data_IF_112162700574
#
_entry.id   IF_112162700574
#
_cell.length_a   1.000
_cell.length_b   1.000
_cell.length_c   1.000
_cell.angle_alpha   90.00
_cell.angle_beta   90.00
_cell.angle_gamma   90.00
#
_symmetry.space_group_name_H-M   'P 1'
#
loop_
_entity.id
_entity.type
_entity.pdbx_description
1 polymer ?
#
# COMPACT_ATOMS: atom_id res chain seq x y z
N UNK A 1 39.74 -54.25 11.10
CA UNK A 1 38.69 -54.32 11.23
C UNK A 1 39.12 -52.92 12.45
N UNK A 2 38.07 -52.05 11.63
CA UNK A 2 37.50 -50.65 12.05
C UNK A 2 36.36 -50.76 12.71
N UNK A 3 36.35 -49.50 14.01
CA UNK A 3 35.42 -49.78 14.66
C UNK A 3 34.89 -48.36 14.55
N UNK A 4 33.67 -48.77 14.19
CA UNK A 4 32.82 -46.89 13.99
C UNK A 4 32.21 -46.27 15.18
N UNK A 5 32.88 -45.30 16.05
CA UNK A 5 32.52 -44.37 16.77
C UNK A 5 31.36 -44.04 16.23
N UNK A 6 30.00 -44.36 17.10
CA UNK A 6 28.96 -43.67 16.97
C UNK A 6 28.89 -42.33 17.97
N UNK A 7 28.71 -41.30 17.11
CA UNK A 7 28.60 -39.68 17.68
C UNK A 7 26.93 -39.79 17.73
N UNK A 8 26.83 -39.21 19.26
CA UNK A 8 25.84 -38.90 20.00
C UNK A 8 25.39 -37.81 19.56
N UNK A 9 24.64 -37.55 18.60
CA UNK A 9 24.04 -36.15 18.43
C UNK A 9 22.90 -35.58 19.46
N UNK A 10 23.68 -34.75 20.36
CA UNK A 10 23.51 -33.79 21.33
C UNK A 10 21.96 -32.89 20.66
N UNK A 11 20.66 -33.41 20.69
CA UNK A 11 19.59 -32.03 20.16
C UNK A 11 20.25 -30.62 20.69
N UNK A 12 20.30 -29.72 19.82
CA UNK A 12 20.49 -28.23 20.31
C UNK A 12 19.31 -27.95 20.69
N UNK A 13 18.96 -28.17 21.61
CA UNK A 13 18.37 -27.07 22.91
C UNK A 13 18.75 -25.93 22.47
N UNK A 14 19.04 -24.91 21.62
CA UNK A 14 19.74 -24.00 21.27
C UNK A 14 18.70 -22.77 21.35
N UNK A 15 18.19 -22.18 22.38
CA UNK A 15 16.94 -21.10 22.88
C UNK A 15 17.04 -21.24 24.11
N UNK A 16 18.18 -20.90 25.14
CA UNK A 16 17.88 -19.97 26.20
C UNK A 16 16.26 -19.42 26.56
N UNK A 17 15.90 -19.48 27.60
CA UNK A 17 14.49 -18.78 27.92
C UNK A 17 14.73 -17.44 27.44
N UNK A 18 14.07 -16.62 26.89
CA UNK A 18 13.97 -14.73 26.95
C UNK A 18 13.71 -14.04 28.33
N UNK A 19 14.96 -13.48 28.49
CA UNK A 19 15.24 -12.51 29.53
C UNK A 19 14.01 -11.56 29.61
N UNK A 20 13.51 -11.29 30.63
CA UNK A 20 11.77 -10.61 30.86
C UNK A 20 12.68 -9.24 31.13
N UNK A 21 13.63 -9.15 30.93
CA UNK A 21 14.28 -7.72 30.76
C UNK A 21 15.00 -6.82 29.75
N UNK A 22 15.39 -7.63 29.18
CA UNK A 22 16.15 -7.20 27.82
C UNK A 22 15.07 -7.57 26.63
N UNK A 23 14.63 -8.60 26.66
CA UNK A 23 13.64 -9.23 25.42
C UNK A 23 14.67 -10.05 24.47
N UNK A 24 15.93 -10.51 25.35
CA UNK A 24 17.10 -10.94 24.57
C UNK A 24 17.20 -12.49 24.97
N UNK A 25 17.63 -13.46 24.49
CA UNK A 25 18.07 -14.65 24.61
C UNK A 25 19.13 -14.79 24.95
N UNK A 26 20.15 -15.04 26.15
CA UNK A 26 21.31 -15.68 26.64
C UNK A 26 21.66 -16.88 25.73
N UNK A 27 23.23 -16.54 25.26
CA UNK A 27 24.20 -17.46 23.98
C UNK A 27 24.79 -18.46 24.89
N UNK A 28 24.70 -18.24 26.07
CA UNK A 28 25.90 -18.79 26.91
C UNK A 28 25.09 -19.36 28.32
N UNK A 29 25.06 -20.14 29.28
CA UNK A 29 25.05 -21.25 30.06
C UNK A 29 24.58 -20.29 31.14
N UNK A 30 23.89 -20.21 32.42
CA UNK A 30 23.64 -19.47 33.00
C UNK A 30 23.85 -20.47 34.25
N UNK A 31 25.05 -19.43 35.17
CA UNK A 31 25.71 -19.99 36.03
C UNK A 31 25.05 -19.23 37.30
N UNK A 32 24.63 -20.87 37.77
CA UNK A 32 24.43 -20.25 39.45
C UNK A 32 25.23 -19.94 40.31
N UNK A 33 24.56 -18.43 40.46
CA UNK A 33 25.29 -17.68 41.75
C UNK A 33 25.97 -18.48 42.96
N UNK A 34 26.69 -19.48 42.97
CA UNK A 34 27.31 -19.57 44.79
C UNK A 34 27.87 -18.68 45.31
N UNK A 35 27.12 -17.64 45.64
CA UNK A 35 27.88 -16.52 46.67
C UNK A 35 28.74 -17.15 47.47
N UNK A 36 30.21 -16.50 46.30
CA UNK A 36 32.03 -16.73 47.36
C UNK A 36 31.83 -15.10 47.50
N UNK A 37 32.13 -14.29 47.90
CA UNK A 37 32.53 -13.06 48.77
C UNK A 37 33.94 -12.53 47.85
N UNK A 38 33.92 -12.47 46.24
CA UNK A 38 34.89 -12.24 45.61
C UNK A 38 35.19 -10.61 45.98
N UNK A 39 35.86 -9.83 47.21
CA UNK A 39 36.10 -8.51 47.60
C UNK A 39 37.62 -8.05 46.56
N UNK A 40 38.10 -9.44 45.72
CA UNK A 40 39.46 -9.12 45.30
C UNK A 40 39.79 -9.17 44.19
N UNK A 41 40.43 -8.33 43.30
CA UNK A 41 40.50 -8.09 42.00
C UNK A 41 41.48 -9.60 41.70
N UNK A 42 40.94 -10.35 41.26
CA UNK A 42 41.74 -11.89 40.34
C UNK A 42 41.39 -12.07 39.15
N UNK A 43 42.29 -12.18 38.50
CA UNK A 43 42.24 -11.94 37.18
C UNK A 43 41.44 -13.35 36.41
N UNK A 44 40.38 -13.55 36.10
CA UNK A 44 39.56 -14.75 35.85
C UNK A 44 40.30 -15.69 35.00
N UNK A 45 40.08 -17.04 35.91
CA UNK A 45 41.55 -18.24 35.47
C UNK A 45 40.40 -19.05 34.76
N UNK A 46 39.19 -18.88 34.57
CA UNK A 46 38.16 -19.61 33.31
C UNK A 46 37.25 -19.03 32.78
N UNK A 47 36.28 -19.57 31.63
CA UNK A 47 35.79 -18.83 30.72
C UNK A 47 34.10 -18.38 31.76
N UNK A 48 33.77 -19.31 32.62
CA UNK A 48 33.05 -19.38 33.38
C UNK A 48 32.47 -18.10 34.66
N UNK A 49 34.20 -17.57 35.58
CA UNK A 49 34.85 -16.89 36.13
C UNK A 49 34.49 -15.23 35.31
N UNK A 50 34.78 -15.47 34.19
CA UNK A 50 34.62 -14.41 33.14
C UNK A 50 33.51 -13.79 32.96
N UNK A 51 32.55 -14.82 32.54
CA UNK A 51 31.48 -14.28 32.30
C UNK A 51 30.59 -14.04 33.64
N UNK A 52 30.73 -14.46 35.11
CA UNK A 52 30.21 -14.08 36.13
C UNK A 52 30.54 -12.64 36.00
N UNK A 53 32.21 -12.34 36.09
CA UNK A 53 32.76 -10.70 36.75
C UNK A 53 31.89 -9.75 35.27
N UNK A 54 31.86 -10.50 34.23
CA UNK A 54 30.85 -9.29 33.13
C UNK A 54 29.48 -9.37 33.23
N UNK A 55 29.30 -10.42 33.94
CA UNK A 55 27.56 -9.87 34.51
C UNK A 55 27.49 -9.09 35.49
N UNK A 56 28.37 -9.52 36.48
CA UNK A 56 28.50 -8.40 37.81
C UNK A 56 28.67 -6.88 37.53
N UNK A 57 29.59 -6.99 36.60
CA UNK A 57 30.00 -5.21 35.92
C UNK A 57 28.93 -4.68 35.28
N UNK A 58 28.27 -5.64 34.52
CA UNK A 58 26.71 -5.31 33.52
C UNK A 58 25.62 -4.79 34.02
N UNK A 59 25.52 -5.33 35.31
CA UNK A 59 24.55 -5.15 36.13
C UNK A 59 24.82 -3.69 37.23
N UNK A 60 26.21 -3.35 37.43
CA UNK A 60 26.65 -2.29 37.76
C UNK A 60 26.68 -1.22 37.15
N UNK A 61 26.14 -0.62 35.67
CA UNK A 61 26.26 -0.37 34.77
C UNK A 61 24.69 0.60 34.46
N UNK A 62 24.38 1.92 33.75
CA UNK A 62 23.10 2.25 33.55
C UNK A 62 22.61 1.12 32.20
N UNK A 63 21.38 0.58 32.09
CA UNK A 63 21.21 -0.26 30.97
C UNK A 63 20.66 0.63 29.59
N UNK A 64 20.40 2.16 30.16
CA UNK A 64 20.34 3.03 28.98
C UNK A 64 21.14 4.56 29.20
N UNK A 65 22.16 4.71 27.87
CA UNK A 65 22.86 5.81 27.99
C UNK A 65 22.92 6.67 26.49
N UNK A 66 22.16 8.03 27.43
CA UNK A 66 21.38 8.88 26.01
C UNK A 66 23.18 9.82 26.05
N UNK A 67 23.49 10.36 24.80
CA UNK A 67 24.65 11.12 24.69
C UNK A 67 23.84 12.17 24.01
N UNK A 68 24.18 13.46 24.43
CA UNK A 68 23.77 14.78 23.95
C UNK A 68 25.22 15.02 23.26
N UNK A 69 24.86 15.12 21.66
CA UNK A 69 26.04 14.77 20.74
C UNK A 69 25.20 16.36 20.56
N UNK A 70 26.17 17.42 20.88
CA UNK A 70 25.91 18.96 20.52
C UNK A 70 26.47 18.70 18.88
N UNK A 71 25.32 19.30 17.57
CA UNK A 71 25.22 19.13 16.10
C UNK A 71 26.04 20.11 15.77
N UNK A 72 27.78 19.65 15.06
CA UNK A 72 28.40 20.53 14.68
C UNK A 72 27.82 21.21 13.45
N UNK A 73 26.92 20.84 13.27
CA UNK A 73 26.14 21.28 11.75
C UNK A 73 24.89 21.74 12.08
N UNK A 74 24.15 22.54 11.99
CA UNK A 74 22.46 22.86 11.93
C UNK A 74 22.24 22.25 10.78
N UNK A 75 21.16 21.47 11.05
CA UNK A 75 20.48 21.27 10.00
C UNK A 75 20.48 20.15 9.26
N UNK A 76 19.52 18.84 9.53
CA UNK A 76 19.19 17.66 8.84
C UNK A 76 18.55 18.18 8.28
N UNK A 77 18.42 18.63 6.97
CA UNK A 77 17.17 19.03 5.56
C UNK A 77 16.26 18.02 5.97
N UNK A 78 15.24 18.41 6.82
CA UNK A 78 13.86 17.36 6.47
C UNK A 78 13.61 17.50 4.63
N UNK A 79 13.58 16.44 4.42
CA UNK A 79 13.35 15.92 3.02
C UNK A 79 12.17 16.35 2.73
N UNK A 80 12.03 17.53 2.12
CA UNK A 80 10.44 18.04 2.00
C UNK A 80 9.66 16.58 0.88
N UNK A 81 8.81 16.41 1.64
CA UNK A 81 7.62 15.31 0.56
C UNK A 81 7.84 15.82 -0.79
N UNK A 82 8.31 15.00 -1.84
CA UNK A 82 8.39 15.45 -3.05
C UNK A 82 7.12 16.21 -4.06
N UNK A 83 5.90 16.26 -3.26
CA UNK A 83 4.74 16.98 -3.72
C UNK A 83 4.45 18.02 -3.02
N UNK A 84 4.09 18.96 -3.52
CA UNK A 84 3.57 19.87 -2.69
C UNK A 84 2.17 19.89 -4.07
N UNK A 85 1.02 19.30 -3.36
CA UNK A 85 -0.32 19.51 -3.73
C UNK A 85 -0.53 21.02 -3.72
N UNK A 86 -1.46 21.48 -4.93
CA UNK A 86 -2.05 22.66 -5.26
C UNK A 86 -3.14 22.28 -4.96
N UNK A 87 -3.06 23.69 -3.18
CA UNK A 87 -4.25 23.44 -2.53
C UNK A 87 -5.02 24.89 -3.27
N UNK A 88 -5.99 24.17 -4.35
CA UNK A 88 -7.25 24.89 -4.23
C UNK A 88 -7.93 24.75 -3.16
N UNK A 89 -9.04 25.97 -2.29
CA UNK A 89 -9.61 25.62 -1.28
C UNK A 89 -10.68 25.00 -2.28
N UNK A 90 -11.05 24.37 -2.35
CA UNK A 90 -12.38 23.29 -2.91
C UNK A 90 -13.66 23.38 -1.87
N UNK A 91 -14.12 24.52 -2.01
CA UNK A 91 -15.32 24.80 -1.08
C UNK A 91 -16.12 23.08 -0.93
N UNK A 92 -16.17 22.51 0.01
CA UNK A 92 -16.74 21.17 0.35
C UNK A 92 -18.02 20.63 -0.30
N UNK A 93 -17.58 19.99 -1.02
CA UNK A 93 -18.79 19.31 -2.29
C UNK A 93 -19.32 18.16 -2.03
N UNK A 94 -19.30 17.71 -0.25
CA UNK A 94 -19.65 16.64 0.26
C UNK A 94 -21.10 15.85 -0.40
N UNK A 95 -21.52 16.75 0.04
CA UNK A 95 -23.44 16.11 -0.47
C UNK A 95 -23.53 16.08 -1.39
N UNK A 96 -22.75 16.57 -2.88
CA UNK A 96 -23.23 16.49 -4.64
C UNK A 96 -22.21 15.11 -4.50
N UNK A 97 -21.09 15.18 -4.22
CA UNK A 97 -19.89 13.85 -4.28
C UNK A 97 -20.54 12.78 -3.26
N UNK A 98 -21.45 12.27 -2.47
CA UNK A 98 -22.11 11.18 -1.62
C UNK A 98 -23.56 10.91 -2.97
N UNK A 99 -23.95 12.03 -3.98
CA UNK A 99 -24.61 11.61 -4.46
C UNK A 99 -24.36 10.72 -5.73
N UNK A 100 -23.44 11.16 -6.31
CA UNK A 100 -22.24 10.94 -7.28
C UNK A 100 -22.49 9.25 -6.87
N UNK A 101 -21.71 9.01 -5.88
CA UNK A 101 -21.22 7.82 -5.16
C UNK A 101 -21.99 6.77 -4.77
N UNK A 102 -23.38 6.95 -5.19
CA UNK A 102 -25.05 6.74 -4.62
C UNK A 102 -25.61 6.15 -6.28
N UNK A 103 -25.20 7.32 -7.10
CA UNK A 103 -25.60 6.29 -8.12
C UNK A 103 -24.19 5.44 -8.83
N UNK A 104 -23.01 5.71 -8.37
CA UNK A 104 -22.33 4.21 -8.91
C UNK A 104 -22.50 3.77 -8.48
N UNK A 105 -22.61 3.05 -7.17
CA UNK A 105 -23.83 1.79 -6.06
C UNK A 105 -24.62 1.16 -6.96
N UNK A 106 -25.66 2.07 -7.00
CA UNK A 106 -26.86 1.23 -7.57
C UNK A 106 -26.14 0.94 -8.95
N UNK A 107 -25.79 1.35 -10.04
CA UNK A 107 -25.16 0.95 -11.15
C UNK A 107 -24.41 -0.30 -10.79
N UNK A 108 -23.53 -0.52 -9.90
CA UNK A 108 -22.38 -1.30 -9.73
C UNK A 108 -23.20 -2.67 -9.01
N UNK A 109 -24.27 -2.09 -8.32
CA UNK A 109 -25.04 -3.78 -8.30
C UNK A 109 -25.67 -4.33 -9.24
N UNK A 110 -26.32 -3.57 -10.28
CA UNK A 110 -26.95 -3.80 -11.38
C UNK A 110 -25.76 -4.70 -12.40
N UNK A 111 -24.33 -4.28 -12.53
CA UNK A 111 -23.46 -4.96 -12.82
C UNK A 111 -22.94 -6.08 -12.57
N UNK A 112 -22.81 -5.90 -11.02
CA UNK A 112 -22.83 -7.75 -10.27
C UNK A 112 -23.98 -8.27 -10.38
N UNK A 113 -24.75 -7.77 -10.67
CA UNK A 113 -26.01 -8.85 -11.32
C UNK A 113 -26.52 -9.07 -12.37
N UNK A 114 -25.54 -8.86 -13.22
CA UNK A 114 -25.64 -8.77 -14.82
C UNK A 114 -25.87 -10.31 -15.56
N UNK A 115 -26.55 -10.54 -16.23
CA UNK A 115 -26.97 -11.94 -16.75
C UNK A 115 -24.94 -12.85 -17.27
N UNK A 116 -25.10 -13.89 -16.89
CA UNK A 116 -23.72 -14.58 -17.66
C UNK A 116 -23.78 -14.95 -19.17
N UNK A 117 -24.91 -14.88 -19.75
CA UNK A 117 -25.18 -15.26 -20.99
C UNK A 117 -25.23 -14.46 -21.75
N UNK A 118 -25.06 -13.44 -21.46
CA UNK A 118 -25.27 -11.23 -21.76
C UNK A 118 -23.70 -11.50 -22.50
N UNK A 119 -23.29 -12.15 -21.49
CA UNK A 119 -21.66 -11.17 -21.80
C UNK A 119 -21.00 -12.07 -22.86
N UNK A 120 -20.24 -10.82 -23.41
CA UNK A 120 -19.63 -10.65 -24.58
C UNK A 120 -18.34 -11.44 -24.86
N UNK A 121 -18.27 -12.28 -26.13
CA UNK A 121 -16.63 -13.28 -25.66
C UNK A 121 -15.50 -12.20 -26.08
N UNK A 122 -14.34 -12.85 -25.66
CA UNK A 122 -13.24 -12.31 -25.63
C UNK A 122 -12.98 -11.68 -27.29
N UNK A 123 -13.21 -12.44 -27.93
CA UNK A 123 -13.43 -12.07 -29.96
C UNK A 123 -13.82 -10.45 -29.93
N UNK A 124 -14.84 -10.08 -29.27
CA UNK A 124 -15.56 -9.13 -29.60
C UNK A 124 -15.19 -7.76 -28.89
N UNK A 125 -14.51 -7.86 -27.82
CA UNK A 125 -13.60 -7.27 -26.96
C UNK A 125 -12.20 -6.39 -27.88
N UNK A 126 -12.03 -5.20 -27.81
CA UNK A 126 -10.82 -4.85 -28.60
C UNK A 126 -9.36 -5.06 -27.65
N UNK A 127 -8.36 -6.61 -28.25
CA UNK A 127 -7.66 -6.81 -27.73
C UNK A 127 -6.47 -5.90 -27.49
N UNK A 128 -6.57 -4.67 -28.21
CA UNK A 128 -5.58 -3.52 -28.26
C UNK A 128 -6.03 -2.40 -27.62
N UNK A 129 -4.77 -1.56 -26.74
CA UNK A 129 -5.45 -0.73 -25.89
C UNK A 129 -5.81 0.56 -26.93
N UNK A 130 -5.04 0.35 -28.59
CA UNK A 130 -5.41 1.13 -29.64
C UNK A 130 -6.72 1.54 -30.24
N UNK A 131 -7.68 -0.18 -30.29
CA UNK A 131 -8.55 -0.70 -30.17
C UNK A 131 -9.57 0.03 -29.45
N UNK A 132 -9.52 0.05 -28.19
CA UNK A 132 -9.69 0.48 -26.86
C UNK A 132 -10.44 2.16 -27.45
N UNK A 133 -9.11 2.74 -27.71
CA UNK A 133 -9.15 4.12 -27.95
C UNK A 133 -10.34 4.24 -29.11
N UNK A 134 -10.12 3.85 -29.94
CA UNK A 134 -11.24 3.75 -30.80
C UNK A 134 -12.75 3.51 -30.72
N UNK A 135 -12.52 2.69 -30.20
CA UNK A 135 -14.20 2.04 -29.52
C UNK A 135 -15.17 3.30 -28.58
N UNK A 136 -13.60 3.55 -27.56
CA UNK A 136 -14.26 4.67 -26.66
C UNK A 136 -14.43 6.01 -27.47
N UNK A 137 -14.36 6.31 -28.34
CA UNK A 137 -14.37 7.52 -29.22
C UNK A 137 -15.56 7.51 -29.70
N UNK A 138 -15.53 6.12 -30.36
CA UNK A 138 -16.78 6.44 -31.78
C UNK A 138 -18.10 5.77 -31.42
N UNK A 139 -18.21 4.90 -30.22
CA UNK A 139 -19.32 3.71 -30.03
C UNK A 139 -20.06 4.45 -28.32
N UNK A 140 -21.05 3.95 -27.73
CA UNK A 140 -21.68 4.05 -26.55
C UNK A 140 -21.42 3.56 -26.02
N UNK A 141 -21.28 3.59 -24.74
CA UNK A 141 -20.96 2.07 -23.61
C UNK A 141 -22.45 1.71 -23.68
N UNK A 142 -22.36 -0.03 -23.66
CA UNK A 142 -23.16 -1.24 -23.71
C UNK A 142 -22.52 -1.52 -21.79
N UNK A 143 -23.66 -1.93 -21.00
CA UNK A 143 -23.85 -2.63 -20.37
C UNK A 143 -23.13 -3.83 -20.25
N UNK A 144 -23.23 -5.08 -21.29
CA UNK A 144 -22.83 -6.07 -22.21
C UNK A 144 -21.52 -5.56 -22.32
N UNK A 145 -20.88 -4.60 -22.53
CA UNK A 145 -19.62 -4.41 -23.07
C UNK A 145 -18.88 -4.09 -21.72
N UNK A 146 -19.11 -3.50 -20.84
CA UNK A 146 -19.00 -2.95 -19.62
C UNK A 146 -18.89 -3.95 -18.25
N UNK A 147 -19.46 -4.92 -18.36
CA UNK A 147 -19.68 -5.90 -17.70
C UNK A 147 -18.85 -7.30 -18.09
N UNK A 148 -18.32 -7.00 -19.68
CA UNK A 148 -17.37 -8.06 -19.83
C UNK A 148 -15.97 -7.81 -19.98
N UNK A 149 -15.52 -6.61 -19.32
CA UNK A 149 -14.51 -5.74 -19.80
C UNK A 149 -13.64 -6.36 -18.34
N UNK A 150 -12.44 -6.76 -18.32
CA UNK A 150 -11.88 -7.14 -17.13
C UNK A 150 -10.84 -5.99 -16.53
N UNK A 151 -10.84 -5.91 -15.21
CA UNK A 151 -10.41 -4.95 -14.39
C UNK A 151 -8.65 -4.39 -14.70
N UNK A 152 -8.23 -5.63 -15.48
CA UNK A 152 -6.93 -5.14 -15.92
C UNK A 152 -6.81 -4.02 -16.86
N UNK A 153 -7.41 -4.03 -17.52
CA UNK A 153 -7.86 -3.16 -19.19
C UNK A 153 -8.68 -1.95 -18.74
N UNK A 154 -9.70 -2.22 -17.51
CA UNK A 154 -10.07 -1.05 -17.06
C UNK A 154 -9.32 -0.05 -16.37
N UNK A 155 -7.97 -0.66 -15.62
CA UNK A 155 -7.02 0.03 -15.43
C UNK A 155 -5.70 0.97 -16.46
N UNK A 156 -5.92 0.15 -17.40
CA UNK A 156 -4.74 0.81 -18.78
C UNK A 156 -5.17 1.80 -19.12
N UNK A 157 -6.97 1.96 -18.86
CA UNK A 157 -7.68 2.74 -19.83
C UNK A 157 -7.85 3.93 -18.91
N UNK A 158 -7.74 4.02 -17.50
CA UNK A 158 -7.84 5.34 -16.84
C UNK A 158 -6.46 5.90 -17.06
N UNK A 159 -5.08 4.52 -17.14
CA UNK A 159 -3.89 5.27 -16.90
C UNK A 159 -3.74 6.20 -18.47
N UNK A 160 -4.61 5.79 -19.29
CA UNK A 160 -4.48 6.13 -20.77
C UNK A 160 -5.11 7.33 -20.97
N UNK A 161 -6.54 7.27 -20.72
CA UNK A 161 -7.50 8.17 -20.87
C UNK A 161 -7.27 9.71 -21.06
N UNK A 162 -6.58 10.59 -20.01
CA UNK A 162 -6.59 11.94 -20.81
C UNK A 162 -5.44 12.37 -21.72
N UNK A 163 -4.87 10.76 -22.38
CA UNK A 163 -4.33 11.29 -23.68
C UNK A 163 -4.93 11.40 -24.42
N UNK A 164 -6.65 10.36 -23.97
CA UNK A 164 -7.00 10.35 -25.63
C UNK A 164 -8.62 11.38 -25.33
N UNK A 165 -8.12 11.80 -24.78
CA UNK A 165 -9.44 13.18 -24.76
C UNK A 165 -9.10 13.93 -25.95
N UNK A 166 -10.31 13.67 -26.30
CA UNK A 166 -10.44 14.36 -28.10
C UNK A 166 -11.89 15.39 -28.00
N UNK A 167 -11.66 16.91 -28.32
CA UNK A 167 -12.68 17.63 -28.04
C UNK A 167 -13.90 17.52 -28.78
N UNK A 168 -14.03 16.46 -29.68
CA UNK A 168 -15.37 16.28 -30.69
C UNK A 168 -16.17 14.70 -29.75
N UNK A 169 -15.35 14.06 -29.37
CA UNK A 169 -15.79 12.75 -28.28
C UNK A 169 -16.11 13.17 -27.38
N UNK A 170 -15.41 13.74 -26.37
CA UNK A 170 -15.73 14.22 -25.37
C UNK A 170 -17.06 13.61 -24.53
N UNK A 171 -18.04 13.86 -24.56
CA UNK A 171 -19.19 13.07 -23.95
C UNK A 171 -19.45 11.59 -24.35
N UNK A 172 -18.75 10.84 -25.19
CA UNK A 172 -18.97 9.68 -25.51
C UNK A 172 -17.97 9.69 -24.31
N UNK A 173 -16.34 9.59 -24.52
CA UNK A 173 -15.67 9.16 -23.59
C UNK A 173 -15.70 9.54 -21.94
N UNK A 174 -16.67 10.39 -21.69
CA UNK A 174 -17.08 10.14 -20.14
C UNK A 174 -18.06 9.53 -19.66
N UNK A 175 -18.74 9.25 -20.18
CA UNK A 175 -20.00 7.84 -20.76
C UNK A 175 -18.94 7.00 -19.98
N UNK A 176 -17.67 6.26 -21.29
CA UNK A 176 -17.32 5.36 -20.83
C UNK A 176 -16.37 5.15 -19.08
N UNK A 177 -15.90 6.42 -18.90
CA UNK A 177 -14.92 6.35 -17.48
C UNK A 177 -16.46 6.53 -16.63
N UNK A 178 -17.24 6.98 -16.49
CA UNK A 178 -18.68 6.23 -15.45
C UNK A 178 -18.76 5.65 -14.98
N UNK A 179 -19.25 4.46 -16.57
CA UNK A 179 -19.41 3.62 -16.73
C UNK A 179 -18.08 2.86 -16.17
N UNK A 180 -16.74 3.09 -16.31
CA UNK A 180 -15.74 1.89 -15.92
C UNK A 180 -15.84 2.38 -14.38
N UNK A 181 -16.29 3.49 -13.77
CA UNK A 181 -16.23 3.94 -12.22
C UNK A 181 -17.18 2.74 -11.42
N UNK A 182 -18.11 2.71 -12.42
CA UNK A 182 -19.07 1.88 -11.81
C UNK A 182 -18.96 0.06 -11.69
N UNK A 183 -17.68 0.01 -12.59
CA UNK A 183 -17.72 -1.77 -12.86
C UNK A 183 -16.49 -1.96 -11.79
N UNK A 184 -15.56 -0.75 -11.28
CA UNK A 184 -14.92 -1.40 -10.03
C UNK A 184 -15.13 -2.33 -8.93
N UNK A 185 -14.22 -3.13 -8.51
CA UNK A 185 -14.46 -3.63 -7.55
C UNK A 185 -14.65 -3.32 -6.06
N UNK A 186 -15.28 -3.60 -5.38
CA UNK A 186 -14.84 -3.12 -3.44
C UNK A 186 -13.66 -2.97 -2.85
N UNK A 187 -12.47 -4.10 -3.51
CA UNK A 187 -11.53 -4.18 -3.30
C UNK A 187 -10.64 -4.11 -4.11
N UNK A 188 -9.56 -3.36 -4.29
CA UNK A 188 -8.43 -3.17 -4.96
C UNK A 188 -7.02 -2.81 -4.08
N UNK A 189 -6.07 -3.48 -4.69
CA UNK A 189 -4.43 -3.43 -4.49
C UNK A 189 -3.94 -1.51 -4.28
N UNK A 190 -3.12 -1.72 -3.23
CA UNK A 190 -2.67 -0.12 -3.14
C UNK A 190 -1.97 0.46 -4.81
N UNK A 191 -1.50 -0.77 -5.43
CA UNK A 191 -0.78 0.16 -6.61
C UNK A 191 -2.01 0.14 -8.04
N UNK A 192 -3.04 0.05 -7.72
CA UNK A 192 -4.39 -0.23 -8.55
C UNK A 192 -5.28 1.20 -8.29
N UNK A 193 -5.00 1.64 -6.87
CA UNK A 193 -5.76 2.51 -6.15
C UNK A 193 -4.35 3.83 -6.66
N UNK A 194 -3.27 3.89 -6.84
CA UNK A 194 -2.26 5.07 -6.73
C UNK A 194 -2.80 4.83 -8.29
N UNK A 195 -2.61 3.91 -9.03
CA UNK A 195 -3.23 4.39 -10.31
C UNK A 195 -4.50 5.16 -10.75
N UNK A 196 -5.62 4.79 -10.13
CA UNK A 196 -6.95 5.76 -10.16
C UNK A 196 -6.81 6.87 -9.63
N UNK A 197 -5.82 7.26 -8.69
CA UNK A 197 -4.89 8.92 -8.13
C UNK A 197 -4.48 9.53 -9.26
N UNK A 198 -3.70 8.52 -9.95
CA UNK A 198 -2.61 9.24 -10.95
C UNK A 198 -3.43 9.85 -11.88
N UNK A 199 -4.91 8.73 -12.54
CA UNK A 199 -5.47 9.54 -13.43
C UNK A 199 -6.28 10.33 -13.08
N UNK A 200 -6.78 10.12 -12.00
CA UNK A 200 -7.84 11.46 -11.37
C UNK A 200 -6.90 13.12 -11.45
N UNK A 201 -5.91 13.00 -10.99
CA UNK A 201 -4.92 14.02 -10.93
C UNK A 201 -4.76 14.81 -12.61
N UNK A 202 -4.88 13.60 -13.85
CA UNK A 202 -4.77 13.80 -15.00
C UNK A 202 -5.85 14.32 -15.79
N UNK A 203 -7.01 14.03 -15.07
CA UNK A 203 -8.26 14.26 -15.71
C UNK A 203 -8.54 15.81 -15.43
N UNK A 204 -7.95 15.90 -13.89
CA UNK A 204 -8.47 17.25 -13.49
C UNK A 204 -7.31 18.42 -13.66
N UNK A 205 -6.01 17.89 -14.17
CA UNK A 205 -5.35 19.01 -15.07
C UNK A 205 -5.61 19.01 -16.35
N UNK A 206 -6.25 18.03 -17.21
CA UNK A 206 -6.75 18.26 -18.78
C UNK A 206 -8.59 18.41 -19.11
N UNK A 207 -8.51 19.34 -19.88
CA UNK A 207 -9.68 19.56 -20.43
C UNK A 207 -10.78 19.94 -19.13
N UNK A 208 -10.36 20.57 -18.02
CA UNK A 208 -10.75 21.50 -17.44
C UNK A 208 -12.04 22.30 -17.36
N UNK A 209 -12.46 22.53 -18.53
CA UNK A 209 -13.37 23.54 -19.24
C UNK A 209 -14.59 22.47 -19.76
N UNK A 210 -14.30 21.61 -19.63
CA UNK A 210 -15.79 20.41 -20.22
C UNK A 210 -16.40 19.66 -18.58
N UNK A 211 -17.86 20.19 -18.96
CA UNK A 211 -18.19 19.53 -17.22
C UNK A 211 -18.62 18.58 -17.46
N UNK A 212 -18.55 17.44 -18.81
CA UNK A 212 -18.50 15.66 -18.71
C UNK A 212 -17.76 15.54 -18.26
N UNK A 213 -16.33 15.69 -18.42
CA UNK A 213 -15.31 15.15 -17.82
C UNK A 213 -15.27 15.67 -16.48
N UNK A 214 -15.47 16.79 -16.09
CA UNK A 214 -15.41 17.54 -14.49
C UNK A 214 -16.23 16.54 -14.03
N UNK A 215 -17.18 15.97 -14.22
CA UNK A 215 -18.51 15.15 -13.73
C UNK A 215 -18.15 14.02 -13.66
N UNK A 216 -17.46 13.58 -14.29
CA UNK A 216 -16.48 12.10 -14.53
C UNK A 216 -15.72 11.90 -13.80
N UNK A 217 -14.21 13.09 -13.78
CA UNK A 217 -13.52 13.29 -12.41
C UNK A 217 -14.03 13.27 -11.22
N UNK A 218 -15.03 13.78 -10.70
CA UNK A 218 -15.68 14.10 -9.62
C UNK A 218 -16.06 12.79 -9.53
N UNK A 219 -16.74 12.05 -10.60
CA UNK A 219 -17.26 10.20 -10.28
C UNK A 219 -16.19 9.62 -9.56
N UNK A 220 -15.14 9.58 -10.09
CA UNK A 220 -13.87 8.68 -9.74
C UNK A 220 -13.70 9.37 -8.59
N UNK A 221 -13.53 10.51 -8.29
CA UNK A 221 -12.95 11.40 -6.95
C UNK A 221 -14.02 10.96 -5.93
N UNK A 222 -14.98 10.55 -6.12
CA UNK A 222 -16.31 10.02 -5.18
C UNK A 222 -16.02 8.47 -4.89
N UNK A 223 -16.01 7.61 -6.01
CA UNK A 223 -15.29 5.91 -5.53
C UNK A 223 -14.13 5.92 -4.57
N UNK A 224 -13.11 6.81 -5.26
CA UNK A 224 -11.77 7.09 -4.68
C UNK A 224 -11.94 7.34 -3.16
N UNK A 225 -12.50 8.45 -2.28
CA UNK A 225 -13.04 8.81 -1.13
C UNK A 225 -13.99 7.64 -0.53
N UNK A 226 -15.41 7.48 -1.57
CA UNK A 226 -16.16 6.69 -0.15
C UNK A 226 -16.11 5.21 -0.57
N UNK A 227 -15.33 4.71 -1.44
CA UNK A 227 -15.41 3.73 -1.47
C UNK A 227 -13.57 3.01 -1.26
N UNK A 228 -12.64 3.49 -1.18
CA UNK A 228 -11.62 3.25 -0.93
C UNK A 228 -10.58 4.20 0.09
N UNK A 229 -11.42 4.93 0.79
CA UNK A 229 -11.10 5.41 1.54
C UNK A 229 -10.02 6.48 1.96
N UNK A 230 -10.17 6.82 0.83
CA UNK A 230 -8.97 8.21 0.29
C UNK A 230 -9.20 9.38 0.35
N UNK A 231 -9.49 9.75 2.18
CA UNK A 231 -9.99 10.48 2.70
C UNK A 231 -9.17 12.42 2.70
N UNK A 232 -7.96 12.36 1.77
CA UNK A 232 -6.90 12.95 1.79
C UNK A 232 -7.63 13.91 0.26
N UNK A 233 -7.97 13.43 -0.23
CA UNK A 233 -9.03 14.29 -1.59
C UNK A 233 -10.09 14.82 -1.92
N UNK A 234 -10.25 15.04 -0.20
CA UNK A 234 -11.69 15.80 -0.15
C UNK A 234 -11.38 17.51 -0.17
#
# INVERSE_FOLDING_TARGET
MSMKRKRIFHHPQATAPLSDETNQRCAFPEVVENQGNLQDVQIPLDGLDYLAAVRKEAMSLNSFKSASIQPEKSETKSHNPLYKEVTQPVCSPEPLLKDLYHMVEKHNKKLTTYPPHLLLDSSTLPSTLQGWRQTIANEKPSWAFVASTDLATILNIFENCAYWLENDTLDVQSQWLFCFCCKLPDILNGEDVSTLRSALRSLRSTHTTFPSIQTSASTLNAVLVFRYGQSDLL
#
